data_IF_703444131274
#
_entry.id   IF_703444131274
#
_cell.length_a   1.000
_cell.length_b   1.000
_cell.length_c   1.000
_cell.angle_alpha   90.00
_cell.angle_beta   90.00
_cell.angle_gamma   90.00
#
_symmetry.space_group_name_H-M   'P 1'
#
loop_
_entity.id
_entity.type
_entity.pdbx_description
1 polymer ?
#
# COMPACT_ATOMS: atom_id res chain seq x y z
N UNK A 1 -21.83 -43.58 -4.64
CA UNK A 1 -21.84 -42.34 -3.72
C UNK A 1 -20.81 -41.98 -2.46
N UNK A 2 -19.96 -41.31 -3.23
CA UNK A 2 -19.09 -40.78 -2.48
C UNK A 2 -19.52 -39.93 -1.25
N UNK A 3 -19.24 -39.95 -0.47
CA UNK A 3 -19.52 -38.77 0.70
C UNK A 3 -18.39 -37.91 0.83
N UNK A 4 -18.14 -36.94 0.09
CA UNK A 4 -17.06 -36.21 0.53
C UNK A 4 -17.30 -35.60 1.86
N UNK A 5 -16.75 -36.25 3.00
CA UNK A 5 -16.89 -35.40 4.19
C UNK A 5 -16.26 -33.85 4.48
N UNK A 6 -16.50 -33.08 3.58
CA UNK A 6 -15.50 -32.08 3.99
C UNK A 6 -15.20 -31.63 5.50
N UNK A 7 -14.19 -32.22 6.03
CA UNK A 7 -14.13 -32.11 7.60
C UNK A 7 -14.06 -30.23 7.61
N UNK A 8 -14.88 -29.54 8.79
CA UNK A 8 -14.91 -28.74 9.09
C UNK A 8 -13.93 -27.88 9.76
N UNK A 9 -12.62 -27.76 9.36
CA UNK A 9 -11.38 -27.86 9.92
C UNK A 9 -11.00 -26.30 10.29
N UNK A 10 -11.13 -25.55 10.93
CA UNK A 10 -11.47 -24.30 11.40
C UNK A 10 -11.11 -22.76 10.16
N UNK A 11 -11.17 -21.89 10.74
CA UNK A 11 -11.00 -20.61 9.77
C UNK A 11 -9.05 -20.84 9.77
N UNK A 12 -8.77 -20.98 8.73
CA UNK A 12 -6.58 -20.50 8.35
C UNK A 12 -6.43 -19.08 9.25
N UNK A 13 -5.82 -19.28 9.90
CA UNK A 13 -5.00 -18.43 10.56
C UNK A 13 -4.09 -17.43 9.59
N UNK A 14 -4.33 -16.25 10.18
CA UNK A 14 -3.81 -14.87 9.43
C UNK A 14 -2.35 -15.06 9.30
N UNK A 15 -1.09 -15.14 8.58
CA UNK A 15 0.05 -15.33 8.58
C UNK A 15 0.61 -13.71 9.50
N UNK A 16 0.04 -13.42 9.94
CA UNK A 16 0.55 -12.04 10.26
C UNK A 16 0.34 -11.33 11.39
N UNK A 17 -0.61 -11.63 12.55
CA UNK A 17 -1.16 -11.53 13.57
C UNK A 17 -2.03 -13.07 14.16
N UNK A 18 -1.66 -13.79 13.24
CA UNK A 18 -2.11 -15.14 13.53
C UNK A 18 -3.83 -15.12 14.14
N UNK A 19 -4.69 -14.35 14.09
CA UNK A 19 -5.92 -14.92 14.05
C UNK A 19 -6.70 -15.42 13.14
N UNK A 20 -7.82 -15.77 13.44
CA UNK A 20 -8.74 -16.64 12.24
C UNK A 20 -9.25 -15.26 11.26
N UNK A 21 -9.38 -16.18 9.71
CA UNK A 21 -9.25 -15.33 8.32
C UNK A 21 -10.72 -16.02 8.26
N UNK A 22 -11.94 -15.41 8.07
CA UNK A 22 -12.83 -15.61 7.48
C UNK A 22 -12.78 -15.80 6.07
N UNK A 23 -13.28 -16.59 4.91
CA UNK A 23 -13.15 -16.84 3.45
C UNK A 23 -13.44 -15.91 2.81
N UNK A 24 -14.15 -14.73 3.32
CA UNK A 24 -14.75 -13.36 2.45
C UNK A 24 -13.68 -12.23 3.03
N UNK A 25 -12.63 -12.22 4.06
CA UNK A 25 -12.03 -11.42 4.14
C UNK A 25 -10.40 -11.98 4.65
N UNK A 26 -9.90 -12.60 3.25
CA UNK A 26 -8.97 -13.38 3.60
C UNK A 26 -8.55 -13.61 2.03
N UNK A 27 -6.79 -13.38 1.80
CA UNK A 27 -6.46 -13.64 0.70
C UNK A 27 -5.03 -14.67 0.85
N UNK A 28 -4.58 -15.31 -0.20
CA UNK A 28 -3.35 -15.65 -0.39
C UNK A 28 -2.06 -14.69 -0.85
N UNK A 29 -1.38 -15.46 0.06
CA UNK A 29 0.04 -14.28 -0.39
C UNK A 29 0.71 -14.87 -1.60
N UNK A 30 1.00 -13.98 -3.15
CA UNK A 30 1.66 -14.73 -3.73
C UNK A 30 3.40 -15.01 -3.59
N UNK A 31 3.89 -14.99 -2.36
CA UNK A 31 4.84 -14.92 -2.11
C UNK A 31 5.40 -16.13 -1.05
N UNK A 32 4.58 -15.99 -0.14
CA UNK A 32 4.59 -17.32 1.12
C UNK A 32 3.36 -18.47 0.97
N UNK A 33 2.69 -17.95 -0.04
CA UNK A 33 1.62 -18.91 -0.33
C UNK A 33 0.35 -18.89 1.19
N UNK A 34 0.55 -18.41 2.27
CA UNK A 34 -0.67 -18.38 3.19
C UNK A 34 -1.41 -17.49 3.54
N UNK A 35 -2.17 -17.66 4.42
CA UNK A 35 -3.35 -16.65 3.96
C UNK A 35 -3.06 -15.39 4.91
N UNK A 36 -3.27 -14.44 4.89
CA UNK A 36 -3.53 -13.51 5.22
C UNK A 36 -5.12 -12.22 5.76
N UNK A 37 -5.48 -11.41 6.07
CA UNK A 37 -6.43 -10.23 5.76
C UNK A 37 -6.23 -9.63 5.02
N UNK A 38 -7.45 -9.29 4.15
CA UNK A 38 -7.76 -8.65 3.44
C UNK A 38 -8.89 -7.92 3.34
N UNK A 39 -9.33 -6.54 2.87
CA UNK A 39 -10.29 -6.26 2.87
C UNK A 39 -10.49 -5.96 1.34
N UNK A 40 -11.19 -6.38 0.33
CA UNK A 40 -11.89 -6.41 -0.47
C UNK A 40 -12.66 -4.91 -1.37
N UNK A 41 -12.92 -4.25 -0.15
CA UNK A 41 -14.40 -3.48 0.34
C UNK A 41 -13.91 -2.00 1.06
N UNK A 42 -14.45 -1.21 0.95
CA UNK A 42 -14.10 0.10 1.74
C UNK A 42 -15.15 -0.54 2.71
N UNK A 43 -16.64 -0.81 2.90
CA UNK A 43 -16.91 -1.36 3.39
C UNK A 43 -17.32 -2.57 4.54
N UNK A 44 -16.25 -2.96 4.10
CA UNK A 44 -15.83 -4.10 4.95
C UNK A 44 -15.05 -4.00 6.41
N UNK A 45 -15.06 -4.18 7.31
CA UNK A 45 -15.08 -4.22 8.73
C UNK A 45 -13.66 -5.15 9.54
N UNK A 46 -12.59 -4.97 9.70
CA UNK A 46 -11.90 -5.92 9.97
C UNK A 46 -10.24 -5.38 10.19
N UNK A 47 -9.62 -6.41 10.61
CA UNK A 47 -8.04 -5.90 10.26
C UNK A 47 -7.58 -6.50 8.74
N UNK A 48 -6.42 -5.10 8.43
CA UNK A 48 -6.12 -5.17 7.20
C UNK A 48 -4.12 -5.77 6.68
N UNK A 49 -4.21 -6.89 6.92
CA UNK A 49 -2.79 -7.34 7.05
C UNK A 49 -2.11 -7.76 5.59
N UNK A 50 -2.49 -7.11 4.66
CA UNK A 50 -1.91 -7.05 3.49
C UNK A 50 -2.02 -6.42 2.95
N UNK A 51 -1.75 -5.81 1.62
CA UNK A 51 -1.38 -5.02 0.53
C UNK A 51 -1.99 -5.73 -1.27
N UNK A 52 -3.28 -5.10 -1.82
CA UNK A 52 -2.85 -5.28 -3.22
C UNK A 52 -2.44 -4.10 -3.77
N UNK A 53 -1.67 -4.30 -5.54
CA UNK A 53 -1.76 -3.39 -6.32
C UNK A 53 -1.63 -4.59 -7.44
N UNK A 54 -1.83 -3.63 -8.40
CA UNK A 54 -1.95 -3.66 -10.35
C UNK A 54 0.22 -3.73 -10.26
N UNK A 55 0.47 -5.34 -10.87
CA UNK A 55 1.91 -5.54 -11.13
C UNK A 55 1.70 -4.78 -13.06
N UNK A 56 2.57 -4.12 -13.38
CA UNK A 56 2.31 -3.34 -14.62
C UNK A 56 3.20 -4.68 -15.74
N UNK A 57 4.11 -5.75 -15.12
CA UNK A 57 4.55 -6.36 -15.74
C UNK A 57 3.67 -7.47 -16.43
N UNK A 58 3.05 -8.07 -15.24
CA UNK A 58 2.37 -9.38 -15.73
C UNK A 58 0.72 -8.92 -15.52
N UNK A 59 0.61 -7.38 -15.72
CA UNK A 59 -0.60 -6.65 -16.42
C UNK A 59 -2.46 -7.53 -14.69
N UNK A 60 -1.74 -7.75 -14.06
CA UNK A 60 -2.18 -8.26 -12.77
C UNK A 60 -2.69 -7.85 -11.70
N UNK A 61 -3.21 -7.89 -10.82
CA UNK A 61 -3.83 -7.77 -9.52
C UNK A 61 -2.58 -8.92 -8.44
N UNK A 62 -1.37 -8.28 -7.84
CA UNK A 62 -0.87 -9.22 -6.69
C UNK A 62 -1.32 -8.51 -5.53
N UNK A 63 -1.03 -9.77 -4.43
CA UNK A 63 -1.93 -9.90 -3.11
C UNK A 63 -0.21 -10.18 -2.32
N UNK A 64 0.22 -9.58 -1.38
CA UNK A 64 1.07 -9.97 -0.70
C UNK A 64 0.94 -9.40 1.11
N UNK A 65 1.03 -10.19 1.80
CA UNK A 65 1.01 -10.16 3.21
C UNK A 65 1.99 -8.81 3.83
N UNK A 66 1.67 -8.43 4.76
CA UNK A 66 3.04 -7.18 4.93
C UNK A 66 4.66 -7.95 5.76
N UNK A 67 3.81 -8.74 6.43
CA UNK A 67 6.02 -9.87 6.59
C UNK A 67 6.40 -10.04 5.25
N UNK A 68 6.07 -10.50 3.98
CA UNK A 68 6.68 -10.26 2.91
C UNK A 68 7.04 -9.00 1.95
N UNK A 69 6.38 -8.03 2.52
CA UNK A 69 6.66 -6.56 1.87
C UNK A 69 7.64 -6.13 2.71
N UNK A 70 7.78 -6.09 3.96
CA UNK A 70 8.67 -5.58 5.03
C UNK A 70 9.84 -6.06 4.69
N UNK A 71 9.92 -7.61 4.64
CA UNK A 71 11.17 -8.40 4.03
C UNK A 71 11.70 -7.48 2.89
N UNK A 72 10.83 -7.30 1.63
CA UNK A 72 11.05 -6.99 0.41
C UNK A 72 11.94 -5.32 0.41
N UNK A 73 11.13 -4.73 1.37
CA UNK A 73 11.71 -3.11 1.69
C UNK A 73 13.12 -3.43 2.48
N UNK A 74 13.46 -4.31 3.00
CA UNK A 74 14.66 -4.53 3.76
C UNK A 74 14.28 -3.87 5.33
N UNK A 75 13.45 -3.68 5.58
CA UNK A 75 12.62 -3.14 7.11
C UNK A 75 12.37 -4.94 7.55
N UNK A 76 13.34 -6.15 7.68
CA UNK A 76 13.24 -6.91 8.92
C UNK A 76 12.45 -6.35 10.21
N UNK A 77 11.54 -7.19 10.79
CA UNK A 77 10.81 -6.64 11.69
C UNK A 77 12.21 -5.96 13.32
N UNK A 78 11.47 -4.89 13.69
CA UNK A 78 12.14 -4.36 14.70
C UNK A 78 11.98 -5.05 15.68
N UNK A 79 12.67 -5.81 16.46
CA UNK A 79 12.76 -6.25 17.66
C UNK A 79 12.04 -5.41 18.67
N UNK A 80 11.51 -6.61 19.00
CA UNK A 80 10.25 -5.58 19.97
C UNK A 80 11.29 -4.78 21.06
N UNK A 81 11.15 -3.42 20.84
CA UNK A 81 12.02 -2.60 21.85
C UNK A 81 10.78 -1.63 22.38
N UNK A 82 10.28 -2.13 23.44
CA UNK A 82 9.01 -1.26 24.07
C UNK A 82 9.17 0.28 24.38
N UNK A 83 9.51 0.84 22.96
CA UNK A 83 9.50 2.33 23.14
C UNK A 83 8.07 3.12 22.72
N UNK A 84 7.78 3.50 23.87
CA UNK A 84 6.03 4.79 23.27
C UNK A 84 6.75 5.98 22.75
N UNK A 85 6.47 5.92 21.32
CA UNK A 85 5.96 6.85 19.92
C UNK A 85 6.72 8.06 20.52
N UNK A 86 7.64 8.59 19.80
CA UNK A 86 7.83 9.75 19.54
C UNK A 86 7.92 9.52 17.65
N UNK A 87 6.32 9.73 17.41
CA UNK A 87 6.72 10.31 15.47
C UNK A 87 6.86 12.21 15.46
N UNK A 88 8.65 12.33 14.45
CA UNK A 88 8.31 13.46 14.22
C UNK A 88 7.26 13.80 13.74
N UNK A 89 6.43 15.00 13.91
CA UNK A 89 5.50 15.66 12.83
C UNK A 89 5.92 15.84 11.71
N UNK A 90 5.63 14.76 10.76
CA UNK A 90 6.11 14.79 9.29
C UNK A 90 5.61 16.44 8.60
N UNK A 91 6.80 16.66 8.24
CA UNK A 91 6.71 17.80 7.69
C UNK A 91 6.00 17.73 6.33
N UNK A 92 5.34 18.95 6.09
CA UNK A 92 4.54 18.89 5.46
C UNK A 92 5.37 19.30 4.05
N UNK A 93 5.65 18.74 2.98
CA UNK A 93 6.46 18.56 1.86
C UNK A 93 5.89 19.32 0.81
N UNK A 94 6.36 20.19 1.20
CA UNK A 94 6.06 21.78 0.37
C UNK A 94 5.19 21.46 -0.48
N UNK A 95 4.26 21.37 -0.84
CA UNK A 95 2.99 21.35 -2.08
C UNK A 95 4.02 22.91 -2.81
N UNK A 96 4.40 22.26 -3.86
CA UNK A 96 5.10 23.20 -5.10
C UNK A 96 3.60 23.77 -5.60
N UNK A 97 3.18 24.94 -4.96
CA UNK A 97 2.05 25.82 -5.24
C UNK A 97 2.44 26.35 -7.03
N UNK A 98 2.05 25.57 -7.60
CA UNK A 98 1.91 26.40 -9.24
C UNK A 98 1.41 28.11 -8.86
N UNK A 99 2.56 29.11 -8.45
CA UNK A 99 2.18 30.24 -9.05
C UNK A 99 1.56 30.52 -10.08
N UNK A 100 0.61 31.14 -10.39
CA UNK A 100 0.01 31.32 -11.34
C UNK A 100 0.82 32.50 -11.95
N UNK A 101 1.12 32.48 -12.67
CA UNK A 101 2.12 33.87 -13.01
C UNK A 101 1.30 35.24 -13.97
N UNK A 102 0.02 35.29 -12.98
CA UNK A 102 -0.66 36.39 -12.99
C UNK A 102 0.25 37.66 -13.40
N UNK A 103 -0.29 38.21 -14.69
CA UNK A 103 0.05 39.75 -15.10
C UNK A 103 1.06 39.63 -16.31
N UNK A 104 2.03 38.44 -16.47
CA UNK A 104 2.96 38.67 -17.81
C UNK A 104 2.23 38.88 -18.62
N UNK A 105 1.95 39.94 -19.95
CA UNK A 105 1.22 39.80 -20.96
C UNK A 105 2.18 39.30 -21.78
N UNK A 106 1.41 38.87 -23.38
CA UNK A 106 2.83 38.19 -23.97
C UNK A 106 3.70 39.25 -24.83
N UNK A 107 3.29 40.62 -24.79
CA UNK A 107 3.84 41.70 -25.25
C UNK A 107 4.63 41.60 -24.16
N UNK A 108 5.06 41.25 -23.11
CA UNK A 108 6.00 41.63 -22.12
C UNK A 108 7.07 40.55 -21.88
N UNK A 109 6.51 39.52 -22.58
CA UNK A 109 7.35 38.20 -22.89
C UNK A 109 8.28 37.89 -23.90
N UNK A 110 7.49 38.70 -25.03
CA UNK A 110 8.51 39.41 -26.19
C UNK A 110 9.77 40.35 -25.79
N UNK A 111 9.32 41.02 -25.54
CA UNK A 111 10.02 42.21 -25.14
C UNK A 111 11.31 41.64 -24.03
N UNK A 112 11.10 40.75 -22.93
CA UNK A 112 12.88 39.92 -22.23
C UNK A 112 13.07 39.09 -23.42
N UNK A 113 12.57 38.41 -24.25
CA UNK A 113 13.49 37.51 -25.09
C UNK A 113 14.49 38.64 -26.24
N UNK A 114 13.49 39.75 -26.49
CA UNK A 114 14.27 40.42 -27.27
C UNK A 114 15.76 41.55 -26.58
N UNK A 115 15.53 41.62 -24.95
CA UNK A 115 16.35 41.69 -24.75
C UNK A 115 17.64 41.21 -24.40
N UNK A 116 17.45 39.40 -24.16
CA UNK A 116 18.38 38.83 -23.42
C UNK A 116 19.08 37.94 -25.08
N UNK A 117 18.83 38.46 -26.29
CA UNK A 117 19.47 38.08 -27.12
C UNK A 117 20.27 39.11 -28.52
N UNK A 118 20.68 40.25 -27.22
CA UNK A 118 21.83 41.13 -27.55
C UNK A 118 22.67 40.62 -26.40
#
# INVERSE_FOLDING_TARGET
MTSNAISESGLPACVVCDEPAAPEARSDCYRCGDYFHLRLTTTATGPDCGDVWIDDEVMALQFACHNCLAEQRGEAAPAADDTPGTQPPAEPSPRRTLRAREGASARDLARDRARRRR
#
